data_IF_693251044954
#
_entry.id   IF_693251044954
#
_cell.length_a   1.000
_cell.length_b   1.000
_cell.length_c   1.000
_cell.angle_alpha   90.00
_cell.angle_beta   90.00
_cell.angle_gamma   90.00
#
_symmetry.space_group_name_H-M   'P 1'
#
loop_
_entity.id
_entity.type
_entity.pdbx_description
1 polymer ?
#
# COMPACT_ATOMS: atom_id res chain seq x y z
N UNK A 1 3.42 -2.50 31.60
CA UNK A 1 2.72 -1.23 31.94
C UNK A 1 3.43 -0.39 31.33
N UNK A 2 4.64 0.08 31.49
CA UNK A 2 5.47 0.73 30.43
C UNK A 2 5.36 1.28 29.02
N UNK A 3 5.10 0.18 28.16
CA UNK A 3 5.03 0.11 26.95
C UNK A 3 3.33 0.63 26.30
N UNK A 4 2.66 0.29 27.35
CA UNK A 4 0.97 0.51 26.91
C UNK A 4 0.87 2.69 26.90
N UNK A 5 1.59 2.75 27.94
CA UNK A 5 1.82 4.25 28.42
C UNK A 5 2.54 4.83 27.28
N UNK A 6 3.71 4.47 26.55
CA UNK A 6 4.54 4.76 26.03
C UNK A 6 3.31 5.30 24.04
N UNK A 7 2.50 3.84 23.89
CA UNK A 7 2.10 4.32 22.80
C UNK A 7 0.95 4.77 22.62
N UNK A 8 0.21 5.27 23.90
CA UNK A 8 -1.03 6.61 24.67
C UNK A 8 -0.05 7.64 24.01
N UNK A 9 0.82 7.93 24.73
CA UNK A 9 1.65 8.97 24.79
C UNK A 9 2.08 9.72 23.44
N UNK A 10 2.75 8.96 22.85
CA UNK A 10 2.70 8.73 21.31
C UNK A 10 1.52 8.91 20.24
N UNK A 11 0.72 8.76 20.78
CA UNK A 11 -0.42 8.69 19.37
C UNK A 11 -1.12 10.35 20.53
N UNK A 12 -0.91 10.63 21.58
CA UNK A 12 -1.42 12.12 22.31
C UNK A 12 -1.06 13.33 21.24
N UNK A 13 0.67 12.99 21.53
CA UNK A 13 1.71 13.73 20.60
C UNK A 13 1.29 14.09 19.19
N UNK A 14 0.79 12.88 18.40
CA UNK A 14 0.64 12.94 17.09
C UNK A 14 -0.97 13.37 16.95
N UNK A 15 -1.79 13.42 17.70
CA UNK A 15 -2.74 14.13 17.82
C UNK A 15 -2.90 15.46 17.72
N UNK A 16 -1.79 16.10 18.71
CA UNK A 16 -1.92 17.12 19.01
C UNK A 16 -1.26 17.95 18.07
N UNK A 17 -0.27 17.38 17.63
CA UNK A 17 0.67 17.81 16.05
C UNK A 17 -0.19 18.41 14.83
N UNK A 18 -1.41 17.07 15.00
CA UNK A 18 -2.03 17.34 13.41
C UNK A 18 -3.13 18.58 13.46
N UNK A 19 -3.44 19.51 14.35
CA UNK A 19 -3.81 20.59 14.61
C UNK A 19 -3.36 21.75 14.00
N UNK A 20 -1.55 22.09 14.47
CA UNK A 20 -0.69 22.80 14.00
C UNK A 20 -0.10 22.76 12.36
N UNK A 21 -0.34 21.57 12.30
CA UNK A 21 0.64 21.07 10.91
C UNK A 21 -0.20 20.26 9.90
N UNK A 22 -1.50 20.33 9.23
CA UNK A 22 -2.57 19.75 8.55
C UNK A 22 -1.76 18.39 8.37
N UNK A 23 -1.92 17.55 9.49
CA UNK A 23 -1.36 16.10 9.24
C UNK A 23 -2.70 15.17 9.04
N UNK A 24 -2.63 14.39 8.01
CA UNK A 24 -3.55 13.61 8.02
C UNK A 24 -3.39 12.11 8.19
N UNK A 25 -4.12 11.24 9.03
CA UNK A 25 -3.49 9.64 8.90
C UNK A 25 -4.43 9.12 8.45
N UNK A 26 -4.57 8.15 7.41
CA UNK A 26 -5.46 6.84 6.51
C UNK A 26 -4.65 5.54 6.84
N UNK A 27 -5.95 4.54 7.19
CA UNK A 27 -5.80 3.38 7.14
C UNK A 27 -6.58 2.96 6.60
N UNK A 28 -6.12 1.84 5.54
CA UNK A 28 -6.89 1.06 4.31
C UNK A 28 -6.63 -0.54 4.74
N UNK A 29 -7.55 -0.60 3.59
CA UNK A 29 -7.81 -2.45 3.86
C UNK A 29 -7.69 -2.26 2.32
N UNK A 30 -7.44 -4.08 1.80
CA UNK A 30 -7.62 -4.49 0.36
C UNK A 30 -8.90 -4.98 0.32
N UNK A 31 -9.78 -4.32 -0.46
CA UNK A 31 -11.29 -4.57 -0.93
C UNK A 31 -11.09 -5.86 -2.50
N UNK A 32 -10.09 -5.59 -3.19
CA UNK A 32 -10.05 -5.92 -4.37
C UNK A 32 -8.09 -6.69 -4.19
N UNK A 33 -8.22 -7.74 -4.73
CA UNK A 33 -6.50 -8.29 -5.05
C UNK A 33 -6.74 -9.03 -5.69
N UNK A 34 -6.13 -8.57 -7.38
CA UNK A 34 -6.08 -9.41 -8.37
C UNK A 34 -4.68 -9.35 -8.51
N UNK A 35 -3.53 -11.11 -8.64
CA UNK A 35 -2.56 -10.99 -8.62
C UNK A 35 -2.38 -12.21 -10.48
N UNK A 36 -1.14 -11.70 -11.30
CA UNK A 36 -1.20 -11.93 -12.43
C UNK A 36 0.49 -12.54 -12.41
N UNK A 37 0.76 -13.93 -12.41
CA UNK A 37 2.19 -14.64 -12.32
C UNK A 37 1.99 -15.86 -12.98
N UNK A 38 2.97 -16.24 -13.25
CA UNK A 38 3.60 -17.86 -13.75
C UNK A 38 4.56 -18.41 -13.32
N UNK A 39 4.66 -19.12 -13.13
CA UNK A 39 5.45 -20.55 -12.56
C UNK A 39 6.24 -20.40 -13.57
N UNK A 40 7.31 -21.45 -13.15
CA UNK A 40 8.37 -21.61 -14.35
C UNK A 40 8.08 -22.45 -15.50
N UNK A 41 7.19 -23.34 -15.46
CA UNK A 41 6.15 -24.29 -16.31
C UNK A 41 4.96 -23.60 -16.82
N UNK A 42 4.62 -22.14 -16.54
CA UNK A 42 3.55 -21.39 -17.54
C UNK A 42 2.43 -21.50 -16.70
N UNK A 43 1.85 -22.54 -15.12
CA UNK A 43 0.75 -22.39 -14.80
C UNK A 43 0.51 -20.99 -13.87
N UNK A 44 -0.88 -20.89 -14.33
CA UNK A 44 -0.69 -19.53 -13.56
C UNK A 44 -1.06 -19.52 -11.90
N UNK A 45 -0.55 -18.42 -11.05
CA UNK A 45 -1.24 -18.60 -9.48
C UNK A 45 -2.81 -17.71 -9.60
N UNK A 46 -3.44 -18.19 -8.92
CA UNK A 46 -4.78 -18.23 -8.48
C UNK A 46 -4.29 -17.78 -6.71
N UNK A 47 -5.33 -15.82 -6.71
CA UNK A 47 -5.44 -15.69 -5.29
C UNK A 47 -6.52 -16.17 -4.29
N UNK A 48 -6.07 -17.26 -3.39
CA UNK A 48 -7.01 -17.54 -2.78
C UNK A 48 -7.37 -16.55 -1.62
N UNK A 49 -6.67 -15.98 -0.79
CA UNK A 49 -6.74 -15.28 0.38
C UNK A 49 -5.73 -14.01 0.46
N UNK A 50 -6.35 -13.10 0.31
CA UNK A 50 -5.28 -11.49 0.68
C UNK A 50 -5.61 -10.84 2.26
N UNK A 51 -4.69 -10.37 2.83
CA UNK A 51 -4.43 -9.85 4.28
C UNK A 51 -3.31 -8.90 4.54
N UNK A 52 -4.07 -7.75 4.89
CA UNK A 52 -2.79 -6.61 4.86
C UNK A 52 -3.64 -5.36 5.32
N UNK A 53 -2.64 -4.72 4.82
CA UNK A 53 -3.08 -3.26 4.57
C UNK A 53 -2.09 -2.11 4.23
N UNK A 54 -2.71 -0.74 4.34
CA UNK A 54 -1.89 0.57 3.93
C UNK A 54 -2.22 1.57 4.97
N UNK A 55 -0.94 2.27 5.61
CA UNK A 55 -0.81 3.16 6.47
C UNK A 55 0.35 4.11 6.36
N UNK A 56 -0.99 5.29 5.86
CA UNK A 56 -0.17 6.64 5.47
C UNK A 56 -0.80 7.99 6.15
N UNK A 57 0.74 8.79 6.35
CA UNK A 57 1.00 10.05 7.18
C UNK A 57 0.71 10.88 6.24
N UNK A 58 -0.50 11.79 5.76
CA UNK A 58 -0.41 13.28 4.92
C UNK A 58 0.15 14.14 5.51
N UNK A 59 0.83 14.71 5.34
CA UNK A 59 1.40 16.07 5.82
C UNK A 59 1.35 17.25 4.21
N UNK A 60 0.69 18.17 4.73
CA UNK A 60 0.08 19.16 3.82
C UNK A 60 -0.71 18.44 2.07
N UNK A 61 0.86 18.03 1.42
CA UNK A 61 0.24 17.65 -0.11
C UNK A 61 0.73 16.42 -0.22
N UNK A 62 1.49 16.06 0.85
CA UNK A 62 2.77 14.71 0.34
C UNK A 62 2.13 13.65 1.38
N UNK A 63 1.89 12.39 1.12
CA UNK A 63 1.85 11.56 1.62
C UNK A 63 2.93 10.61 1.80
N UNK A 64 3.20 9.61 3.16
CA UNK A 64 4.11 8.46 2.87
C UNK A 64 3.57 7.31 3.71
N UNK A 65 3.27 6.25 2.72
CA UNK A 65 2.48 4.86 3.21
C UNK A 65 3.23 4.27 3.42
N UNK A 66 3.09 3.26 4.31
CA UNK A 66 3.60 2.04 4.28
C UNK A 66 2.80 0.68 3.97
N UNK A 67 2.79 -0.08 3.48
CA UNK A 67 2.30 -1.44 2.89
C UNK A 67 2.65 -2.57 3.48
N UNK A 68 1.78 -3.61 3.80
CA UNK A 68 2.13 -4.61 4.28
C UNK A 68 0.62 -5.96 3.57
N UNK A 69 1.17 -6.72 3.20
CA UNK A 69 0.08 -7.48 2.38
C UNK A 69 0.60 -9.47 2.43
N UNK A 70 0.11 -9.76 3.33
CA UNK A 70 0.14 -11.37 2.53
C UNK A 70 -0.92 -12.53 1.91
N UNK A 71 -0.86 -12.65 0.82
CA UNK A 71 -1.67 -13.04 0.15
C UNK A 71 -1.04 -14.39 -0.18
N UNK A 72 -2.35 -15.62 0.18
CA UNK A 72 -2.11 -16.71 -0.49
C UNK A 72 -2.45 -17.31 -1.83
N UNK A 73 -1.66 -17.68 -2.21
CA UNK A 73 -1.57 -18.22 -4.09
C UNK A 73 -1.80 -19.89 -3.91
N UNK A 74 -3.01 -20.38 -4.81
CA UNK A 74 -3.08 -21.56 -4.61
C UNK A 74 -2.11 -21.97 -6.51
N UNK A 75 -1.33 -22.93 -6.04
CA UNK A 75 -0.51 -23.41 -6.68
C UNK A 75 -0.68 -25.63 -6.95
N UNK A 76 -1.49 -25.66 -7.44
CA UNK A 76 -1.48 -27.39 -8.33
C UNK A 76 -1.99 -27.32 -6.49
N UNK A 77 -2.03 -28.38 -5.53
CA UNK A 77 -2.31 -28.72 -4.34
C UNK A 77 -1.55 -28.14 -3.15
N UNK A 78 -0.78 -27.15 -3.63
CA UNK A 78 0.14 -26.75 -2.78
C UNK A 78 -0.01 -25.38 -2.55
N UNK A 79 -0.14 -24.66 -0.95
CA UNK A 79 -0.32 -23.48 -0.70
C UNK A 79 1.07 -22.41 -0.81
N UNK A 80 1.00 -21.36 -1.38
CA UNK A 80 2.36 -20.53 -2.06
C UNK A 80 1.63 -19.14 -0.99
N UNK A 81 2.93 -18.65 -0.49
CA UNK A 81 2.40 -17.23 0.11
C UNK A 81 3.29 -16.59 -0.23
N UNK A 82 2.88 -15.40 -1.07
CA UNK A 82 3.00 -13.76 -1.17
C UNK A 82 3.05 -12.79 -0.11
N UNK A 83 4.59 -12.39 0.46
CA UNK A 83 4.48 -11.22 1.38
C UNK A 83 5.24 -10.41 0.80
N UNK A 84 4.41 -9.26 0.76
CA UNK A 84 4.73 -7.79 -0.01
C UNK A 84 4.92 -6.88 0.97
N UNK A 85 5.64 -6.26 1.43
CA UNK A 85 6.13 -4.89 1.82
C UNK A 85 6.65 -3.52 0.91
N UNK A 86 5.65 -2.51 1.36
CA UNK A 86 6.47 -1.60 0.04
C UNK A 86 5.90 -0.78 0.99
N UNK A 87 7.14 1.21 0.32
CA UNK A 87 7.00 2.30 1.09
C UNK A 87 6.45 3.60 0.12
N UNK A 88 5.17 3.58 0.52
CA UNK A 88 4.99 4.53 -0.31
C UNK A 88 5.07 6.40 -0.32
N UNK A 89 5.47 7.07 -1.32
CA UNK A 89 5.04 8.43 -1.42
C UNK A 89 4.00 9.32 -2.09
N UNK A 90 3.32 9.75 -1.98
CA UNK A 90 2.00 10.38 -2.65
C UNK A 90 1.32 11.69 -2.57
N UNK A 91 0.83 12.08 -3.26
CA UNK A 91 0.65 13.84 -3.58
C UNK A 91 -0.87 13.91 -3.89
N UNK A 92 -1.21 14.50 -3.21
CA UNK A 92 -2.66 15.03 -3.35
C UNK A 92 -3.53 13.89 -2.56
N UNK A 93 -4.73 13.98 -2.75
CA UNK A 93 -5.75 13.34 -1.50
C UNK A 93 -5.58 13.20 -0.27
N UNK A 94 -5.08 14.40 0.72
CA UNK A 94 -4.63 14.52 1.49
C UNK A 94 -5.74 15.21 2.46
N UNK A 95 -6.73 15.69 2.14
CA UNK A 95 -8.11 16.46 2.75
C UNK A 95 -7.34 17.31 3.57
N UNK A 96 -5.93 18.02 3.18
CA UNK A 96 -6.29 19.35 4.24
C UNK A 96 -5.98 20.55 3.14
N UNK A 97 -5.99 20.16 1.73
CA UNK A 97 -6.21 21.29 0.45
C UNK A 97 -6.85 22.50 0.87
N UNK A 98 -7.05 23.23 1.92
CA UNK A 98 -7.46 24.82 1.82
C UNK A 98 -6.91 25.57 1.39
N UNK A 99 -5.76 25.69 0.94
CA UNK A 99 -4.49 26.71 0.25
C UNK A 99 -3.78 26.51 -0.87
N UNK A 100 -4.13 24.76 -1.97
CA UNK A 100 -3.26 25.31 -2.76
C UNK A 100 -4.07 26.13 -4.15
N UNK A 101 -3.84 27.29 -3.92
CA UNK A 101 -4.16 27.91 -5.40
C UNK A 101 -3.09 28.32 -6.15
N UNK A 102 -2.03 27.68 -5.92
CA UNK A 102 -1.16 28.64 -6.73
C UNK A 102 -0.28 27.18 -7.74
N UNK A 103 -0.47 25.81 -7.77
CA UNK A 103 -0.23 25.28 -8.98
C UNK A 103 -1.32 24.43 -9.83
N UNK A 104 -1.53 25.38 -10.59
CA UNK A 104 -2.56 25.27 -11.77
C UNK A 104 -3.91 25.54 -11.28
N UNK A 105 -4.56 25.83 -12.07
CA UNK A 105 -5.77 26.65 -11.84
C UNK A 105 -7.24 25.63 -11.44
N UNK A 106 -6.20 24.11 -11.72
CA UNK A 106 -7.21 23.03 -11.11
C UNK A 106 -6.42 22.28 -9.37
N UNK A 107 -6.04 23.12 -8.67
CA UNK A 107 -5.95 22.81 -7.76
C UNK A 107 -6.59 22.53 -6.50
N UNK A 108 -8.15 22.20 -6.63
CA UNK A 108 -9.28 21.73 -6.31
C UNK A 108 -9.60 20.35 -6.11
N UNK A 109 -8.85 20.26 -7.73
CA UNK A 109 -8.99 18.41 -8.01
C UNK A 109 -7.96 17.49 -6.94
N UNK A 110 -6.69 17.84 -6.53
CA UNK A 110 -6.15 17.30 -5.56
C UNK A 110 -6.12 17.10 -4.46
N UNK A 111 -7.48 17.85 -3.88
CA UNK A 111 -7.92 17.61 -2.42
C UNK A 111 -8.93 16.16 -2.66
N UNK A 112 -9.17 16.30 -3.57
CA UNK A 112 -10.02 14.22 -4.14
C UNK A 112 -9.64 12.97 -4.60
N UNK A 113 -8.34 14.06 -5.52
CA UNK A 113 -7.31 12.95 -6.17
C UNK A 113 -6.20 13.27 -6.34
N UNK A 114 -5.55 12.23 -6.15
CA UNK A 114 -3.72 12.15 -5.67
C UNK A 114 -2.95 10.69 -6.47
N UNK A 115 -1.84 11.38 -6.54
CA UNK A 115 -0.73 10.08 -7.42
C UNK A 115 0.36 9.57 -6.66
N UNK A 116 0.22 8.38 -6.31
CA UNK A 116 1.68 8.07 -5.71
C UNK A 116 2.52 7.48 -6.55
N UNK A 117 3.84 6.98 -5.83
CA UNK A 117 4.70 5.59 -6.11
C UNK A 117 5.13 4.64 -5.12
N UNK A 118 5.30 3.41 -4.96
CA UNK A 118 5.56 2.87 -4.01
C UNK A 118 6.77 1.94 -4.38
N UNK A 119 7.65 1.75 -3.42
CA UNK A 119 9.16 0.83 -3.60
C UNK A 119 9.14 -0.25 -2.74
N UNK A 120 9.51 -1.65 -3.19
CA UNK A 120 10.03 -2.35 -2.06
C UNK A 120 9.87 -3.75 -2.42
N UNK A 121 9.57 -4.84 -1.34
CA UNK A 121 10.10 -6.37 -1.85
C UNK A 121 8.74 -6.74 -1.91
N UNK A 122 8.72 -7.84 -2.88
CA UNK A 122 8.28 -8.74 -2.86
C UNK A 122 8.63 -10.14 -2.10
N UNK A 123 8.06 -11.05 -1.72
CA UNK A 123 8.86 -12.74 -0.88
C UNK A 123 7.90 -13.95 -1.07
N UNK A 124 8.06 -14.73 -2.31
CA UNK A 124 7.34 -15.87 -2.25
C UNK A 124 7.99 -17.12 -1.07
N UNK A 125 7.12 -17.38 -0.28
CA UNK A 125 7.53 -18.76 0.64
C UNK A 125 6.44 -19.09 0.15
N UNK A 126 6.99 -21.22 0.02
CA UNK A 126 6.17 -22.28 0.03
C UNK A 126 6.56 -23.24 0.78
N UNK A 127 5.39 -24.06 1.31
CA UNK A 127 5.46 -25.41 2.57
C UNK A 127 7.27 -26.08 1.91
N UNK A 128 7.22 -26.29 0.90
CA UNK A 128 8.47 -27.73 0.12
C UNK A 128 9.46 -26.34 0.10
N UNK A 129 9.99 -25.52 -0.17
CA UNK A 129 11.29 -24.27 -0.73
C UNK A 129 11.42 -23.88 0.45
N UNK A 130 13.32 -24.02 0.59
CA UNK A 130 13.67 -23.72 1.92
C UNK A 130 13.55 -22.18 1.95
N UNK A 131 13.15 -21.78 2.84
CA UNK A 131 13.29 -19.95 2.97
C UNK A 131 13.96 -18.90 2.48
N UNK A 132 13.47 -17.89 1.92
CA UNK A 132 14.45 -17.12 1.24
C UNK A 132 15.03 -17.18 -0.70
N UNK A 133 14.26 -18.15 -0.66
CA UNK A 133 14.83 -18.60 -1.81
C UNK A 133 13.90 -17.71 -3.26
N UNK A 134 12.90 -16.80 -3.04
CA UNK A 134 12.14 -16.26 -4.06
C UNK A 134 12.02 -14.73 -3.63
N UNK A 135 12.78 -13.98 -3.74
CA UNK A 135 12.85 -12.46 -3.06
C UNK A 135 12.89 -11.52 -4.21
N UNK A 136 12.32 -10.45 -4.48
CA UNK A 136 12.43 -9.33 -5.82
C UNK A 136 12.30 -8.50 -4.96
N UNK A 137 12.20 -7.20 -5.90
CA UNK A 137 12.02 -5.80 -5.51
C UNK A 137 10.86 -5.69 -6.30
N UNK A 138 9.79 -4.95 -5.72
CA UNK A 138 8.35 -4.89 -6.31
C UNK A 138 8.24 -2.70 -6.17
N UNK A 139 7.62 -2.24 -7.45
CA UNK A 139 7.29 -0.99 -7.22
C UNK A 139 5.92 -0.98 -7.89
N UNK A 140 5.25 0.11 -7.47
CA UNK A 140 3.77 0.79 -7.82
C UNK A 140 3.35 1.82 -8.19
N UNK A 141 2.55 1.89 -8.85
CA UNK A 141 1.78 3.05 -9.35
C UNK A 141 0.18 3.23 -8.51
N UNK A 142 0.21 4.32 -7.58
CA UNK A 142 -0.68 4.62 -7.08
C UNK A 142 -1.62 5.73 -7.75
N UNK A 143 -3.37 5.62 -7.43
CA UNK A 143 -4.35 7.16 -7.79
C UNK A 143 -5.39 6.31 -6.66
N UNK A 144 -5.00 8.21 -6.12
CA UNK A 144 -5.43 7.98 -4.84
C UNK A 144 -7.04 8.50 -5.23
N UNK A 145 -8.06 8.29 -4.02
CA UNK A 145 -9.41 9.23 -4.37
C UNK A 145 -9.89 9.42 -2.60
N UNK A 146 -10.17 10.64 -2.45
CA UNK A 146 -10.49 11.22 -1.42
C UNK A 146 -11.81 11.79 -1.09
N UNK A 147 -12.67 11.53 -0.37
CA UNK A 147 -14.10 11.59 -0.47
C UNK A 147 -14.38 12.36 1.04
N UNK A 148 -14.60 13.68 1.23
CA UNK A 148 -14.88 14.26 2.45
C UNK A 148 -16.01 13.68 2.77
N UNK A 149 -16.47 13.01 4.05
CA UNK A 149 -17.66 12.95 4.79
C UNK A 149 -18.14 13.83 5.71
N UNK A 150 -16.81 14.34 6.55
CA UNK A 150 -16.90 15.80 7.52
C UNK A 150 -15.00 16.26 7.32
N UNK A 151 -15.69 17.38 8.81
CA UNK A 151 -14.00 18.15 8.65
C UNK A 151 -13.00 17.65 8.92
N UNK A 152 -13.22 16.28 9.64
CA UNK A 152 -11.92 15.68 10.16
C UNK A 152 -12.00 14.21 10.13
N UNK A 153 -12.90 13.60 8.82
CA UNK A 153 -13.28 12.82 8.80
C UNK A 153 -13.28 11.85 7.57
N UNK A 154 -12.69 11.52 6.48
CA UNK A 154 -12.90 11.36 5.19
C UNK A 154 -12.94 9.59 4.80
N UNK A 155 -13.94 9.00 3.86
CA UNK A 155 -13.52 7.74 3.30
C UNK A 155 -12.29 8.01 1.92
N UNK A 156 -11.53 6.78 1.93
CA UNK A 156 -10.11 6.65 1.11
C UNK A 156 -10.10 5.78 -0.06
N UNK A 157 -10.30 5.52 -0.91
CA UNK A 157 -9.88 4.41 -1.86
C UNK A 157 -8.80 4.70 -2.81
N UNK A 158 -7.78 3.48 -3.04
CA UNK A 158 -6.90 4.03 -3.76
C UNK A 158 -6.88 2.84 -4.61
N UNK A 159 -6.37 2.86 -6.01
CA UNK A 159 -6.29 2.05 -7.15
C UNK A 159 -4.75 1.79 -7.23
N UNK A 160 -4.12 0.48 -6.92
CA UNK A 160 -2.56 0.44 -7.24
C UNK A 160 -2.14 -0.81 -8.42
N UNK A 161 -1.70 -0.24 -9.24
CA UNK A 161 -1.03 -0.71 -10.29
C UNK A 161 0.56 -1.56 -9.63
N UNK A 162 1.02 -2.78 -9.13
CA UNK A 162 2.49 -3.35 -8.66
C UNK A 162 2.62 -3.97 -9.75
N UNK A 163 4.21 -3.70 -10.01
CA UNK A 163 4.89 -5.05 -10.57
C UNK A 163 6.09 -5.66 -9.84
N UNK A 164 6.22 -6.52 -9.95
CA UNK A 164 7.53 -6.82 -8.94
C UNK A 164 8.38 -8.19 -9.74
N UNK A 165 9.80 -8.25 -9.82
CA UNK A 165 10.54 -8.96 -10.41
C UNK A 165 11.26 -9.97 -8.94
N UNK A 166 10.67 -11.25 -9.22
CA UNK A 166 11.18 -12.19 -7.96
C UNK A 166 11.91 -13.07 -8.84
N UNK A 167 13.19 -13.37 -7.97
CA UNK A 167 14.27 -14.37 -8.30
C UNK A 167 14.44 -15.10 -7.98
N UNK A 168 14.58 -16.42 -8.56
CA UNK A 168 14.85 -17.65 -7.58
C UNK A 168 16.36 -18.03 -7.64
N UNK A 169 16.86 -18.03 -6.59
CA UNK A 169 18.32 -18.39 -6.19
C UNK A 169 19.06 -19.31 -7.09
N UNK A 170 18.77 -19.92 -7.31
CA UNK A 170 19.13 -21.23 -8.82
C UNK A 170 19.03 -20.21 -10.34
N UNK A 171 18.15 -19.42 -10.59
CA UNK A 171 17.91 -18.81 -12.07
C UNK A 171 18.91 -17.71 -12.27
N UNK A 172 19.24 -17.49 -13.19
CA UNK A 172 19.88 -16.27 -13.46
C UNK A 172 18.96 -14.93 -14.20
N UNK A 173 17.40 -15.54 -14.52
CA UNK A 173 16.79 -14.87 -14.61
C UNK A 173 15.54 -14.48 -14.00
N UNK A 174 14.65 -13.19 -13.42
CA UNK A 174 14.03 -12.88 -12.50
C UNK A 174 12.63 -13.33 -13.39
N UNK A 175 11.29 -13.75 -12.57
CA UNK A 175 10.25 -13.91 -13.27
C UNK A 175 9.51 -12.75 -12.58
N UNK A 176 8.83 -12.20 -13.86
CA UNK A 176 7.53 -10.80 -13.40
C UNK A 176 6.45 -11.39 -13.19
N UNK A 177 6.15 -10.67 -11.77
CA UNK A 177 4.61 -10.67 -11.60
C UNK A 177 4.15 -9.03 -11.46
N UNK A 178 2.53 -9.23 -11.88
CA UNK A 178 1.99 -8.16 -11.42
C UNK A 178 0.53 -8.53 -10.44
N UNK A 179 0.20 -7.37 -9.91
CA UNK A 179 -0.81 -7.25 -8.98
C UNK A 179 -1.80 -5.99 -9.67
N UNK A 180 -3.17 -5.87 -9.15
CA UNK A 180 -3.51 -4.52 -9.21
C UNK A 180 -4.81 -5.08 -7.93
N UNK A 181 -4.73 -3.79 -7.35
CA UNK A 181 -4.87 -4.06 -5.38
C UNK A 181 -5.48 -2.62 -5.41
N UNK A 182 -7.27 -2.71 -5.03
CA UNK A 182 -7.98 -1.66 -4.73
C UNK A 182 -8.33 -1.98 -2.98
N UNK A 183 -7.64 -0.66 -2.25
CA UNK A 183 -8.07 -0.43 -1.01
C UNK A 183 -9.43 0.31 -0.88
N UNK A 184 -9.98 0.08 0.14
CA UNK A 184 -10.63 0.80 0.72
C UNK A 184 -10.39 1.70 2.04
N UNK A 185 -10.64 2.48 2.73
CA UNK A 185 -10.07 2.77 3.93
C UNK A 185 -10.47 4.31 4.53
N UNK A 186 -10.19 4.36 5.90
CA UNK A 186 -10.64 5.92 6.42
C UNK A 186 -9.37 6.94 6.78
N UNK A 187 -10.06 8.30 6.47
CA UNK A 187 -8.97 9.09 7.11
C UNK A 187 -9.29 10.13 7.62
N UNK A 188 -8.59 10.68 8.51
CA UNK A 188 -8.90 11.68 9.64
C UNK A 188 -7.30 12.69 9.93
#
# INVERSE_FOLDING_TARGET
MRMRVLIAFTFFIFIGASQAYSLTYNLSLPYSYKFSGEDYAGNKFEVDKNQGGLFNVGFTHWGFGFEIYETKLKYTSEEVKLKTKLYDVTYGATGALEEVGWFWNYGWIWKYVGLGYGFGTDELTCSFCETNFYKGFAMQYILLFNIPITKSFNLKTSYHLKTSKIRHKYKSEADDYSATIINVGIGF
#
